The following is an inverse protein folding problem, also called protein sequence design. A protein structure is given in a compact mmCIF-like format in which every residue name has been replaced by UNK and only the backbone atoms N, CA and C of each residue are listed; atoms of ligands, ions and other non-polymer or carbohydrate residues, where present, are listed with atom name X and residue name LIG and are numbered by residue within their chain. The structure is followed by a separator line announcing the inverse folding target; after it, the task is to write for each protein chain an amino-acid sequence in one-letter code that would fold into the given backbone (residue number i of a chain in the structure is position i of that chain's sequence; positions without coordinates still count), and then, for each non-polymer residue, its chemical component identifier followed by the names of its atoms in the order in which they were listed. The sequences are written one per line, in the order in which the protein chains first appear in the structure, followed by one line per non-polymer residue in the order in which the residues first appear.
data_IF_732192781152
#
_entry.id   IF_732192781152
#
_cell.length_a   1.000
_cell.length_b   1.000
_cell.length_c   1.000
_cell.angle_alpha   90.00
_cell.angle_beta   90.00
_cell.angle_gamma   90.00
#
_symmetry.space_group_name_H-M   'P 1'
#
loop_
_entity.id
_entity.type
_entity.pdbx_description
1 polymer ?
#
# COMPACT_ATOMS: atom_id res chain seq x y z
N UNK A 1 1.03 10.82 7.69
CA UNK A 1 0.83 10.16 6.02
C UNK A 1 0.28 8.94 5.69
N UNK A 2 -0.38 8.46 6.76
CA UNK A 2 -0.74 6.78 6.75
C UNK A 2 -2.86 7.45 6.69
N UNK A 3 -3.34 8.28 7.57
CA UNK A 3 -4.52 8.75 7.81
C UNK A 3 -4.81 9.19 6.37
N UNK A 4 -4.21 10.13 5.62
CA UNK A 4 -4.57 10.93 4.61
C UNK A 4 -4.90 9.71 3.20
N UNK A 5 -3.67 8.29 3.05
CA UNK A 5 -4.20 7.39 2.26
C UNK A 5 -5.03 6.57 2.78
N UNK A 6 -5.33 6.80 4.16
CA UNK A 6 -6.51 5.70 4.49
C UNK A 6 -8.22 6.51 3.97
N UNK A 7 -7.95 7.65 3.79
CA UNK A 7 -9.31 8.72 3.52
C UNK A 7 -9.37 8.53 2.41
N UNK A 8 -8.01 8.52 1.66
CA UNK A 8 -8.03 8.46 -0.35
C UNK A 8 -8.52 7.05 -0.23
N UNK A 9 -8.58 6.03 0.30
CA UNK A 9 -8.57 4.22 0.28
C UNK A 9 -10.34 4.28 0.70
N UNK A 10 -10.93 5.31 1.36
CA UNK A 10 -12.07 5.20 1.72
C UNK A 10 -12.28 4.27 3.32
N UNK A 11 -11.63 3.98 4.32
CA UNK A 11 -11.43 3.38 4.87
C UNK A 11 -12.29 4.18 6.16
N UNK A 12 -12.92 3.55 7.09
CA UNK A 12 -13.63 4.28 7.94
C UNK A 12 -13.03 4.12 8.86
N UNK A 13 -13.55 5.00 10.35
CA UNK A 13 -13.01 4.53 11.76
C UNK A 13 -13.32 3.68 12.12
N UNK A 14 -13.97 2.27 11.53
CA UNK A 14 -14.25 1.01 12.15
C UNK A 14 -13.59 0.16 11.58
N UNK A 15 -13.40 0.32 10.08
CA UNK A 15 -12.18 -0.84 9.84
C UNK A 15 -10.94 -0.39 10.20
N UNK A 16 -10.58 1.35 10.68
CA UNK A 16 -8.97 1.17 11.34
C UNK A 16 -9.35 0.96 13.27
N UNK A 17 -10.32 0.51 13.89
CA UNK A 17 -10.32 0.20 15.15
C UNK A 17 -10.08 -1.54 14.63
N UNK A 18 -10.58 -1.90 13.68
CA UNK A 18 -11.21 -3.78 13.61
C UNK A 18 -9.88 -4.51 12.82
N UNK A 19 -9.01 -3.42 11.97
CA UNK A 19 -7.83 -3.76 11.06
C UNK A 19 -6.59 -3.58 11.84
N UNK A 20 -5.18 -4.02 11.77
CA UNK A 20 -4.18 -3.72 12.29
C UNK A 20 -3.36 -3.03 11.20
N UNK A 21 -2.32 -2.41 11.86
CA UNK A 21 -2.06 -1.13 10.72
C UNK A 21 -1.20 -1.85 9.49
N UNK A 22 -0.88 -2.92 9.81
CA UNK A 22 -0.33 -4.03 8.51
C UNK A 22 -1.75 -4.12 7.24
N UNK A 23 -2.71 -4.51 7.96
CA UNK A 23 -3.71 -4.77 6.96
C UNK A 23 -4.01 -3.39 6.44
N UNK A 24 -4.09 -2.23 7.14
CA UNK A 24 -4.51 -1.00 6.25
C UNK A 24 -3.20 -0.76 4.97
N UNK A 25 -2.13 -0.68 5.60
CA UNK A 25 -1.15 -0.66 4.56
C UNK A 25 -1.59 -2.06 2.81
N UNK A 26 -1.48 -3.03 3.39
CA UNK A 26 -1.47 -4.21 2.44
C UNK A 26 -3.19 -3.44 1.65
N UNK A 27 -4.11 -3.25 2.06
CA UNK A 27 -5.40 -2.85 1.58
C UNK A 27 -5.64 -1.30 0.34
N UNK A 28 -4.25 -0.16 1.26
CA UNK A 28 -4.28 0.66 0.24
C UNK A 28 -2.60 0.40 -0.55
N UNK A 29 -1.93 -0.39 -0.60
CA UNK A 29 -1.30 -0.61 -1.90
C UNK A 29 -1.91 -1.31 -3.11
N UNK A 30 -3.11 -2.19 -2.86
CA UNK A 30 -4.05 -2.96 -3.79
C UNK A 30 -4.86 -1.90 -4.41
N UNK A 31 -5.71 -0.87 -3.55
CA UNK A 31 -6.22 0.09 -4.05
C UNK A 31 -5.84 0.93 -4.76
N UNK A 32 -4.43 1.50 -4.74
CA UNK A 32 -3.67 2.11 -5.57
C UNK A 32 -2.84 1.40 -6.62
N UNK A 33 -3.07 0.04 -6.88
CA UNK A 33 -2.82 -0.58 -7.67
C UNK A 33 -4.03 -0.74 -8.82
N UNK A 34 -5.16 -1.05 -8.25
CA UNK A 34 -6.39 -0.53 -8.80
C UNK A 34 -6.82 0.93 -9.52
N UNK A 35 -6.25 1.26 -8.82
CA UNK A 35 -6.24 3.18 -9.42
C UNK A 35 -5.34 3.26 -10.70
N UNK A 36 -4.62 2.89 -10.73
CA UNK A 36 -3.47 3.08 -11.76
C UNK A 36 -3.47 1.49 -12.65
N UNK A 37 -3.96 1.01 -13.46
CA UNK A 37 -3.98 -0.33 -14.45
C UNK A 37 -2.58 -0.04 -15.20
N UNK A 38 -1.92 0.92 -15.80
CA UNK A 38 -1.18 1.27 -16.53
C UNK A 38 0.73 1.69 -15.93
N UNK A 39 0.39 1.78 -14.62
CA UNK A 39 1.45 1.92 -13.38
C UNK A 39 2.53 1.18 -13.78
N UNK A 40 3.57 1.29 -14.00
CA UNK A 40 4.68 0.55 -14.28
C UNK A 40 5.00 -0.20 -12.96
N UNK A 41 4.95 -1.61 -13.08
CA UNK A 41 4.96 -1.97 -11.60
C UNK A 41 6.19 -1.97 -11.29
N UNK A 42 6.71 -1.26 -10.75
CA UNK A 42 7.82 -0.30 -9.72
C UNK A 42 8.28 -2.22 -9.20
N UNK A 43 9.45 -2.65 -9.92
CA UNK A 43 9.81 -3.60 -9.32
C UNK A 43 10.51 -3.64 -7.96
N UNK A 44 10.11 -4.41 -6.85
CA UNK A 44 10.68 -4.71 -5.41
C UNK A 44 11.87 -5.12 -5.62
N UNK A 45 12.75 -4.02 -5.15
CA UNK A 45 14.46 -4.46 -5.33
C UNK A 45 14.49 -6.10 -4.17
N UNK A 46 15.25 -6.51 -5.28
CA UNK A 46 15.70 -7.82 -5.00
C UNK A 46 16.69 -7.80 -4.17
N UNK A 47 17.22 -9.42 -2.91
CA UNK A 47 18.44 -9.44 -2.56
C UNK A 47 19.69 -9.15 -3.98
N UNK A 48 19.46 -9.28 -4.83
CA UNK A 48 20.48 -9.24 -6.03
C UNK A 48 20.76 -8.15 -6.34
N UNK A 49 19.96 -7.14 -5.66
CA UNK A 49 19.80 -5.46 -5.95
C UNK A 49 21.19 -4.74 -4.88
N UNK A 50 20.89 -5.79 -3.89
CA UNK A 50 21.77 -5.33 -2.51
C UNK A 50 23.17 -5.64 -2.65
N UNK A 51 23.49 -7.03 -3.13
CA UNK A 51 24.38 -7.64 -3.76
C UNK A 51 25.20 -6.69 -4.31
N UNK A 52 24.72 -5.98 -4.92
CA UNK A 52 25.16 -5.10 -6.17
C UNK A 52 26.06 -3.57 -5.67
N UNK A 53 25.53 -3.68 -4.47
CA UNK A 53 26.49 -2.32 -3.52
C UNK A 53 27.49 -2.95 -3.35
#
# INVERSE_FOLDING_TARGET
MFLALCYKAKLTHWDLETMTIGDCFDYIAEFAEMENPDKEKIRKASQKDFDSF
#
